data_IF_671699161046
#
_entry.id   IF_671699161046
#
_cell.length_a   1.000
_cell.length_b   1.000
_cell.length_c   1.000
_cell.angle_alpha   90.00
_cell.angle_beta   90.00
_cell.angle_gamma   90.00
#
_symmetry.space_group_name_H-M   'P 1'
#
loop_
_entity.id
_entity.type
_entity.pdbx_description
1 polymer ?
#
# COMPACT_ATOMS: atom_id res chain seq x y z
N UNK A 1 -16.03 -21.23 15.78
CA UNK A 1 -15.78 -20.22 14.73
C UNK A 1 -14.73 -20.52 13.86
N UNK A 2 -14.83 -19.94 12.63
CA UNK A 2 -14.13 -20.77 11.30
C UNK A 2 -12.56 -21.06 11.37
N UNK A 3 -12.12 -22.24 11.07
CA UNK A 3 -11.08 -22.96 10.59
C UNK A 3 -10.99 -22.83 9.24
N UNK A 4 -11.81 -22.39 8.18
CA UNK A 4 -11.74 -22.36 7.06
C UNK A 4 -11.39 -21.19 6.63
N UNK A 5 -10.66 -20.48 6.62
CA UNK A 5 -10.46 -18.62 6.02
C UNK A 5 -8.96 -19.30 5.21
N UNK A 6 -8.12 -20.20 5.77
CA UNK A 6 -7.16 -20.62 5.25
C UNK A 6 -6.53 -21.64 4.29
N UNK A 7 -7.80 -22.32 3.94
CA UNK A 7 -7.63 -23.12 2.63
C UNK A 7 -8.30 -22.60 1.59
N UNK A 8 -7.93 -21.54 0.80
CA UNK A 8 -7.62 -21.54 -0.41
C UNK A 8 -6.96 -22.11 -1.15
N UNK A 9 -7.74 -22.80 -2.15
CA UNK A 9 -6.87 -23.77 -3.23
C UNK A 9 -5.78 -23.27 -3.92
N UNK A 10 -4.38 -23.74 -3.77
CA UNK A 10 -3.20 -24.16 -4.44
C UNK A 10 -3.87 -25.07 -5.41
N UNK A 11 -4.46 -25.15 -6.38
CA UNK A 11 -3.58 -25.54 -7.68
C UNK A 11 -5.01 -25.54 -8.89
N UNK A 12 -4.41 -24.49 -9.70
CA UNK A 12 -5.11 -23.95 -11.19
C UNK A 12 -4.23 -22.88 -11.95
N UNK A 13 -4.07 -23.85 -13.59
CA UNK A 13 -3.03 -23.28 -14.59
C UNK A 13 -4.02 -22.13 -14.93
N UNK A 14 -3.94 -20.83 -15.59
CA UNK A 14 -5.35 -20.26 -15.83
C UNK A 14 -5.11 -18.78 -15.57
N UNK A 15 -4.16 -17.84 -16.21
CA UNK A 15 -4.03 -16.40 -16.10
C UNK A 15 -2.96 -15.99 -16.69
N UNK A 16 -2.91 -15.84 -18.05
CA UNK A 16 -1.74 -15.51 -18.96
C UNK A 16 -2.46 -14.31 -19.36
N UNK A 17 -1.60 -13.27 -18.38
CA UNK A 17 -1.57 -11.73 -19.05
C UNK A 17 -2.41 -11.13 -19.92
N UNK A 18 -3.19 -10.25 -19.03
CA UNK A 18 -3.26 -8.89 -19.68
C UNK A 18 -2.42 -7.79 -19.38
N UNK A 19 -1.35 -8.02 -19.66
CA UNK A 19 -0.71 -7.04 -20.19
C UNK A 19 -1.32 -5.47 -20.67
N UNK A 20 -2.61 -4.90 -20.00
CA UNK A 20 -2.54 -3.71 -20.03
C UNK A 20 -1.71 -2.62 -19.51
N UNK A 21 -0.82 -2.37 -20.43
CA UNK A 21 -0.26 -0.72 -19.69
C UNK A 21 -0.64 -0.44 -19.45
N UNK A 22 -0.60 -0.36 -17.76
CA UNK A 22 -1.38 1.08 -16.53
C UNK A 22 -0.39 1.97 -17.50
N UNK A 23 -1.50 3.00 -18.10
CA UNK A 23 -0.38 4.26 -18.76
C UNK A 23 0.38 4.72 -17.63
N UNK A 24 1.59 4.84 -17.57
CA UNK A 24 2.43 5.09 -16.43
C UNK A 24 1.58 6.42 -15.81
N UNK A 25 2.23 6.25 -14.59
CA UNK A 25 1.27 7.60 -13.50
C UNK A 25 1.40 9.26 -14.29
N UNK A 26 0.90 10.06 -15.04
CA UNK A 26 1.32 11.30 -15.33
C UNK A 26 0.39 11.59 -14.01
N UNK A 27 0.53 11.29 -12.76
CA UNK A 27 0.30 12.07 -11.48
C UNK A 27 1.03 13.18 -11.17
N UNK A 28 0.53 14.22 -10.75
CA UNK A 28 1.76 15.22 -10.05
C UNK A 28 3.07 14.27 -8.99
N UNK A 29 4.55 14.35 -9.17
CA UNK A 29 5.53 13.52 -8.33
C UNK A 29 4.39 13.47 -6.98
N UNK A 30 4.62 12.32 -6.65
CA UNK A 30 4.07 11.75 -5.17
C UNK A 30 5.53 11.60 -4.70
N UNK A 31 4.72 12.38 -3.01
CA UNK A 31 5.87 12.64 -1.79
C UNK A 31 6.11 10.88 -1.54
N UNK A 32 7.88 11.06 -1.31
CA UNK A 32 8.39 9.85 -0.80
C UNK A 32 7.58 9.73 0.79
N UNK A 33 7.86 7.99 1.45
CA UNK A 33 7.64 8.64 2.69
C UNK A 33 9.00 8.27 3.38
N UNK A 34 9.21 9.25 4.24
CA UNK A 34 10.33 9.32 4.89
C UNK A 34 11.09 7.90 5.72
N UNK A 35 10.24 7.14 5.81
CA UNK A 35 10.21 5.55 6.82
C UNK A 35 10.65 4.51 5.83
N UNK A 36 10.23 4.55 4.32
CA UNK A 36 10.53 3.53 3.84
C UNK A 36 10.58 3.93 2.36
N UNK A 37 10.27 5.04 2.22
CA UNK A 37 11.27 5.66 0.93
C UNK A 37 10.36 5.10 -0.54
N UNK A 38 9.11 5.21 -0.15
CA UNK A 38 8.33 4.70 -0.97
C UNK A 38 7.34 5.57 -1.51
N UNK A 39 6.87 5.84 -3.04
CA UNK A 39 5.90 6.91 -3.26
C UNK A 39 4.65 7.07 -2.57
N UNK A 40 4.07 7.98 -1.73
CA UNK A 40 3.16 7.95 -1.09
C UNK A 40 1.75 8.17 -2.36
N UNK A 41 0.08 8.07 -1.62
CA UNK A 41 -1.12 8.49 -2.57
C UNK A 41 -0.77 9.96 -2.43
N UNK A 42 -0.26 10.41 -1.86
CA UNK A 42 -0.17 12.15 -2.11
C UNK A 42 0.67 13.14 -2.74
N UNK A 43 0.82 13.87 -3.58
CA UNK A 43 1.05 14.35 -4.18
C UNK A 43 2.00 15.19 -3.55
N UNK A 44 3.31 15.81 -3.87
CA UNK A 44 4.32 16.58 -3.15
C UNK A 44 3.72 18.01 -2.56
N UNK A 45 2.94 18.16 -3.80
CA UNK A 45 2.04 19.71 -3.19
C UNK A 45 0.97 19.75 -1.68
N UNK A 46 1.23 18.52 -1.65
CA UNK A 46 0.27 18.05 -0.11
C UNK A 46 0.74 18.43 1.03
N UNK A 47 0.64 19.98 1.83
CA UNK A 47 1.54 20.00 3.18
C UNK A 47 1.10 18.89 3.71
N UNK A 48 1.69 18.66 5.05
CA UNK A 48 2.00 17.78 6.05
C UNK A 48 1.30 16.39 6.03
N UNK A 49 1.52 15.56 4.80
CA UNK A 49 2.01 14.07 4.78
C UNK A 49 2.92 13.90 4.06
N UNK A 50 4.18 13.31 4.91
CA UNK A 50 5.12 12.60 4.98
C UNK A 50 5.41 11.04 5.06
N UNK A 51 4.35 10.41 5.49
CA UNK A 51 4.01 9.04 5.63
C UNK A 51 3.25 8.54 4.31
N UNK A 52 3.29 7.06 4.00
CA UNK A 52 2.60 6.41 3.58
C UNK A 52 1.48 5.50 4.24
N UNK A 53 0.42 5.27 3.50
CA UNK A 53 -0.53 4.49 4.44
C UNK A 53 -0.38 3.54 5.47
N UNK A 54 0.61 2.96 5.12
CA UNK A 54 0.61 1.52 5.80
C UNK A 54 1.53 1.93 7.02
N UNK A 55 2.69 3.27 6.78
CA UNK A 55 3.48 3.66 8.05
C UNK A 55 2.62 4.21 8.53
N UNK A 56 1.75 4.83 8.30
CA UNK A 56 0.71 6.37 9.25
C UNK A 56 -0.10 5.38 10.12
N UNK A 57 -0.27 4.01 9.48
CA UNK A 57 -1.51 3.15 10.25
C UNK A 57 -0.67 2.82 11.40
N UNK A 58 0.75 2.28 10.84
CA UNK A 58 1.51 1.30 12.05
C UNK A 58 2.46 2.74 13.21
N UNK A 59 2.35 3.78 12.70
CA UNK A 59 2.82 4.77 13.93
C UNK A 59 1.57 4.89 14.58
N UNK A 60 0.51 4.98 14.19
CA UNK A 60 -1.37 5.22 14.90
C UNK A 60 -1.07 4.04 15.81
N UNK A 61 -0.97 2.89 15.23
CA UNK A 61 -1.12 1.87 16.12
C UNK A 61 -0.39 1.31 17.47
N UNK A 62 0.98 1.86 17.12
CA UNK A 62 2.20 1.66 17.96
C UNK A 62 1.79 2.80 19.38
N UNK A 63 1.35 4.08 18.45
CA UNK A 63 1.19 5.22 19.78
C UNK A 63 -0.14 4.67 20.70
N UNK A 64 -1.45 4.16 19.96
CA UNK A 64 -2.40 3.51 20.50
C UNK A 64 -2.54 2.23 22.04
N UNK A 65 -0.98 1.90 21.13
CA UNK A 65 -0.64 0.51 21.99
C UNK A 65 0.96 0.20 23.01
N UNK A 66 0.98 1.61 23.15
CA UNK A 66 2.55 2.25 24.25
C UNK A 66 1.99 2.78 25.41
N UNK A 67 0.77 2.63 25.75
CA UNK A 67 0.41 3.28 27.04
C UNK A 67 0.63 1.75 28.36
#
# INVERSE_FOLDING_TARGET
MSDDYCATGADGPGGESRDLGAAGDQGPPYAECVLCRKPTEYPESYKGVTLCPVCAWQEAQRTACSG
#
